data_IF_069779258306
#
_entry.id   IF_069779258306
#
_cell.length_a   1.000
_cell.length_b   1.000
_cell.length_c   1.000
_cell.angle_alpha   90.00
_cell.angle_beta   90.00
_cell.angle_gamma   90.00
#
_symmetry.space_group_name_H-M   'P 1'
#
loop_
_entity.id
_entity.type
_entity.pdbx_description
1 polymer ?
#
# COMPACT_ATOMS: atom_id res chain seq x y z
N UNK A 1 19.34 -4.63 -5.61
CA UNK A 1 17.48 -4.30 -5.29
C UNK A 1 17.14 -3.38 -5.87
N UNK A 2 15.95 -2.76 -6.91
CA UNK A 2 15.31 -2.27 -7.59
C UNK A 2 14.67 -1.21 -6.37
N UNK A 3 14.35 -0.25 -5.98
CA UNK A 3 13.73 0.74 -5.12
C UNK A 3 12.58 1.53 -5.65
N UNK A 4 11.60 1.07 -4.99
CA UNK A 4 10.38 1.86 -5.99
C UNK A 4 10.51 3.38 -5.59
N UNK A 5 10.36 3.86 -6.65
CA UNK A 5 10.72 5.32 -6.80
C UNK A 5 9.94 6.50 -5.50
N UNK A 6 10.03 7.27 -5.45
CA UNK A 6 9.86 8.62 -4.82
C UNK A 6 8.71 9.21 -5.21
N UNK A 7 7.28 9.34 -4.31
CA UNK A 7 6.32 9.90 -5.51
C UNK A 7 5.76 11.42 -4.65
N UNK A 8 5.39 12.15 -5.83
CA UNK A 8 5.56 13.42 -5.92
C UNK A 8 4.34 14.25 -5.04
N UNK A 9 4.21 14.69 -4.16
CA UNK A 9 2.78 15.34 -3.97
C UNK A 9 2.35 16.43 -5.09
N UNK A 10 0.73 16.48 -4.67
CA UNK A 10 -0.15 16.92 -5.84
C UNK A 10 -0.57 18.61 -4.50
N UNK A 11 0.41 19.89 -5.05
CA UNK A 11 -0.38 20.88 -4.44
C UNK A 11 -1.46 20.59 -3.95
N UNK A 12 -1.72 21.19 -2.82
CA UNK A 12 -2.52 21.15 -1.41
C UNK A 12 -2.75 19.64 -0.66
N UNK A 13 -1.81 19.18 -0.79
CA UNK A 13 -1.48 17.80 -0.45
C UNK A 13 -0.92 18.55 1.32
N UNK A 14 -0.01 17.66 1.99
CA UNK A 14 0.25 18.00 3.00
C UNK A 14 1.68 17.27 3.40
N UNK A 15 2.81 17.81 2.99
CA UNK A 15 3.88 16.52 3.27
C UNK A 15 4.16 16.31 4.14
N UNK A 16 4.65 15.08 4.44
CA UNK A 16 5.08 14.30 5.53
C UNK A 16 6.26 14.48 5.93
N UNK A 17 6.30 14.10 6.95
CA UNK A 17 8.15 14.42 7.77
C UNK A 17 8.75 12.87 6.31
N UNK A 18 10.14 13.94 6.13
CA UNK A 18 11.07 13.13 4.76
C UNK A 18 10.75 13.56 3.35
N UNK A 19 9.46 14.13 3.15
CA UNK A 19 8.91 14.70 1.95
C UNK A 19 9.82 16.07 1.69
N UNK A 20 10.58 16.55 2.38
CA UNK A 20 11.28 18.07 2.20
C UNK A 20 11.48 18.25 0.13
N UNK A 21 12.30 17.32 0.14
CA UNK A 21 13.13 17.48 -1.07
C UNK A 21 11.99 17.55 -2.35
N UNK A 22 11.10 17.40 -2.16
CA UNK A 22 9.91 16.87 -3.44
C UNK A 22 8.86 18.12 -3.57
N UNK A 23 9.26 19.03 -5.29
CA UNK A 23 8.60 19.49 -5.33
C UNK A 23 6.78 19.16 -5.53
N UNK A 24 5.94 20.10 -5.18
CA UNK A 24 4.92 19.82 -5.09
C UNK A 24 4.15 20.38 -6.64
N UNK A 25 3.75 18.88 -7.07
CA UNK A 25 3.01 19.43 -8.18
C UNK A 25 1.69 19.53 -8.59
N UNK A 26 1.30 20.96 -9.51
CA UNK A 26 -0.06 21.68 -9.63
C UNK A 26 -0.70 20.80 -10.37
N UNK A 27 -2.43 20.36 -10.10
CA UNK A 27 -3.26 19.41 -10.71
C UNK A 27 -3.33 19.69 -12.09
N UNK A 28 -2.96 20.86 -12.35
CA UNK A 28 -2.87 21.18 -14.12
C UNK A 28 -1.91 20.55 -15.04
N UNK A 29 -1.17 20.11 -13.87
CA UNK A 29 0.00 19.05 -14.99
C UNK A 29 -0.55 17.15 -15.11
N UNK A 30 -1.76 17.17 -14.48
CA UNK A 30 -2.29 16.09 -14.57
C UNK A 30 -3.82 16.40 -15.42
N UNK A 31 -3.99 17.06 -15.28
CA UNK A 31 -5.90 17.64 -15.91
C UNK A 31 -5.87 17.01 -17.08
N UNK A 32 -7.04 16.29 -17.42
CA UNK A 32 -7.44 15.66 -18.84
C UNK A 32 -6.68 14.21 -19.12
N UNK A 33 -5.61 14.28 -18.44
CA UNK A 33 -4.84 12.69 -18.98
C UNK A 33 -5.34 11.74 -18.09
N UNK A 34 -5.32 10.61 -18.89
CA UNK A 34 -5.76 9.32 -17.97
C UNK A 34 -5.00 8.64 -16.85
N UNK A 35 -5.85 8.91 -15.86
CA UNK A 35 -5.72 8.87 -14.37
C UNK A 35 -6.34 7.45 -13.83
N UNK A 36 -5.24 7.09 -13.20
CA UNK A 36 -5.98 5.61 -12.04
C UNK A 36 -5.63 6.36 -10.70
N UNK A 37 -6.61 6.42 -10.12
CA UNK A 37 -6.81 7.10 -8.92
C UNK A 37 -6.78 5.65 -7.76
N UNK A 38 -5.65 5.35 -6.71
CA UNK A 38 -6.40 4.20 -5.37
C UNK A 38 -6.08 4.97 -4.48
N UNK A 39 -6.81 4.00 -3.44
CA UNK A 39 -6.86 4.47 -1.87
C UNK A 39 -5.51 4.45 -1.63
N UNK A 40 -4.61 5.44 -1.28
CA UNK A 40 -3.48 5.32 -0.47
C UNK A 40 -3.47 4.03 0.76
N UNK A 41 -3.43 3.55 1.09
CA UNK A 41 -3.17 2.64 2.41
C UNK A 41 -1.95 3.03 3.34
N UNK A 42 -2.11 2.24 4.46
CA UNK A 42 -1.53 3.39 5.32
C UNK A 42 -0.13 1.83 5.87
N UNK A 43 0.64 1.27 5.50
CA UNK A 43 1.23 0.71 5.66
C UNK A 43 2.65 0.78 5.49
N UNK A 44 3.57 -0.86 5.05
CA UNK A 44 5.41 -0.43 4.77
C UNK A 44 5.22 -1.06 3.03
N UNK A 45 5.94 -0.07 2.51
CA UNK A 45 6.05 -0.62 1.66
C UNK A 45 7.10 -1.86 1.17
N UNK A 46 6.64 -2.79 0.15
CA UNK A 46 7.31 -4.24 0.16
C UNK A 46 7.11 -4.67 -1.67
N UNK A 47 8.11 -5.82 -1.59
CA UNK A 47 8.65 -5.88 -3.03
C UNK A 47 8.79 -7.19 -3.18
N UNK A 48 8.23 -8.06 -4.02
CA UNK A 48 8.72 -9.58 -4.33
C UNK A 48 9.34 -9.80 -5.55
N UNK A 49 10.27 -10.21 -5.90
CA UNK A 49 11.18 -10.76 -6.90
C UNK A 49 11.64 -12.00 -6.88
N UNK A 50 12.35 -12.61 -8.43
CA UNK A 50 13.02 -13.78 -8.51
C UNK A 50 14.69 -13.11 -9.23
N UNK A 51 15.27 -13.97 -8.53
CA UNK A 51 16.67 -13.70 -9.14
C UNK A 51 16.46 -14.55 -10.30
N UNK A 52 18.18 -14.85 -10.88
CA UNK A 52 18.78 -15.95 -12.00
C UNK A 52 18.19 -17.47 -11.55
N UNK A 53 17.95 -17.65 -9.99
CA UNK A 53 17.92 -19.05 -10.15
C UNK A 53 16.80 -19.69 -9.69
N UNK A 54 15.46 -18.64 -9.88
CA UNK A 54 14.39 -18.86 -9.64
C UNK A 54 14.27 -18.72 -7.92
N UNK A 55 15.06 -17.73 -7.28
CA UNK A 55 14.98 -17.86 -6.02
C UNK A 55 14.27 -16.16 -5.43
N UNK A 56 13.69 -16.54 -4.61
CA UNK A 56 12.71 -15.53 -4.08
C UNK A 56 13.41 -14.65 -3.31
N UNK A 57 13.36 -13.54 -4.00
CA UNK A 57 13.54 -12.16 -2.93
C UNK A 57 12.59 -11.18 -2.94
N UNK A 58 12.45 -11.09 -1.33
CA UNK A 58 11.88 -10.15 -0.31
C UNK A 58 12.60 -8.34 -0.05
N UNK A 59 11.74 -7.97 -0.13
CA UNK A 59 12.30 -6.63 -0.11
C UNK A 59 11.43 -5.45 0.65
N UNK A 60 11.83 -4.45 1.63
CA UNK A 60 11.37 -3.52 2.13
C UNK A 60 11.96 -2.08 1.10
N UNK A 61 11.76 -0.76 1.25
CA UNK A 61 11.83 0.25 0.54
C UNK A 61 13.21 0.38 0.65
N UNK A 62 13.96 0.29 1.74
CA UNK A 62 14.79 0.26 2.31
C UNK A 62 16.30 -0.71 1.68
N UNK A 63 16.07 -1.87 1.85
CA UNK A 63 17.13 -3.00 1.97
C UNK A 63 16.04 -4.22 1.52
N UNK A 64 17.01 -5.66 1.06
CA UNK A 64 16.48 -6.85 0.97
C UNK A 64 15.89 -7.45 2.55
N UNK A 65 14.54 -7.89 3.03
CA UNK A 65 14.34 -9.22 4.10
C UNK A 65 15.04 -10.31 4.23
N UNK A 66 16.37 -10.04 5.26
CA UNK A 66 17.05 -11.13 5.24
C UNK A 66 16.79 -11.69 6.93
N UNK A 67 16.14 -11.53 7.52
CA UNK A 67 15.65 -11.84 9.01
C UNK A 67 16.35 -11.08 10.51
N UNK A 68 15.24 -11.11 11.30
CA UNK A 68 16.06 -9.83 12.15
C UNK A 68 14.85 -9.46 13.39
N UNK A 69 15.31 -9.21 14.45
CA UNK A 69 14.19 -8.68 15.42
C UNK A 69 13.15 -7.22 14.58
N UNK A 70 14.04 -6.63 14.33
CA UNK A 70 13.28 -5.08 13.59
C UNK A 70 12.11 -5.83 12.31
N UNK A 71 12.71 -7.05 11.93
CA UNK A 71 11.47 -7.48 10.36
C UNK A 71 10.43 -8.37 11.28
N UNK A 72 10.60 -8.47 12.25
CA UNK A 72 9.02 -9.42 13.16
C UNK A 72 7.89 -8.87 12.33
N UNK A 73 7.33 -7.88 11.72
CA UNK A 73 6.57 -7.41 11.71
C UNK A 73 5.92 -8.08 10.07
N UNK A 74 7.23 -8.51 9.36
CA UNK A 74 7.44 -8.83 8.29
C UNK A 74 7.21 -10.59 7.94
N UNK A 75 7.25 -11.14 9.24
CA UNK A 75 7.63 -12.60 9.38
C UNK A 75 6.22 -13.35 8.15
N UNK A 76 4.90 -12.60 8.70
CA UNK A 76 4.29 -13.38 8.16
C UNK A 76 4.16 -13.21 6.72
N UNK A 77 4.80 -11.91 5.96
CA UNK A 77 4.46 -11.87 5.03
C UNK A 77 5.68 -12.50 3.81
N UNK A 78 6.80 -12.84 4.51
CA UNK A 78 7.79 -13.91 4.31
C UNK A 78 7.63 -15.43 4.26
N UNK A 79 6.36 -15.58 5.21
CA UNK A 79 5.68 -16.86 5.26
C UNK A 79 4.77 -17.37 4.01
N UNK A 80 3.98 -16.08 3.96
CA UNK A 80 2.79 -16.13 2.57
C UNK A 80 3.79 -16.37 1.26
N UNK A 81 4.68 -15.11 1.38
CA UNK A 81 5.52 -14.98 0.06
C UNK A 81 5.85 -16.39 -0.47
N UNK A 82 6.76 -17.28 0.56
CA UNK A 82 7.01 -18.52 0.25
C UNK A 82 6.12 -18.99 -0.08
N UNK A 83 4.94 -19.29 0.22
CA UNK A 83 3.93 -20.44 0.05
C UNK A 83 3.67 -19.96 -1.26
N UNK A 84 3.28 -18.83 -1.78
CA UNK A 84 2.45 -18.59 -3.00
C UNK A 84 3.86 -18.48 -4.41
N UNK A 85 4.83 -18.21 -3.92
CA UNK A 85 6.19 -18.31 -4.82
C UNK A 85 6.09 -19.26 -5.78
N UNK A 86 5.16 -20.36 -5.63
CA UNK A 86 5.46 -21.51 -7.13
C UNK A 86 4.17 -20.67 -8.02
N UNK A 87 3.22 -20.47 -7.82
CA UNK A 87 2.56 -19.44 -8.13
C UNK A 87 3.11 -18.21 -9.21
N UNK A 88 3.56 -17.48 -8.27
CA UNK A 88 4.33 -16.18 -9.10
C UNK A 88 5.35 -16.38 -9.83
N UNK A 89 6.16 -17.35 -9.88
CA UNK A 89 7.71 -17.52 -10.35
C UNK A 89 6.90 -17.46 -12.06
N UNK A 90 6.53 -18.45 -12.15
CA UNK A 90 6.31 -18.13 -13.81
C UNK A 90 5.81 -17.01 -14.20
N UNK A 91 4.99 -16.18 -13.65
CA UNK A 91 4.59 -14.96 -13.94
C UNK A 91 5.60 -13.86 -14.09
N UNK A 92 6.27 -13.55 -12.72
CA UNK A 92 7.21 -12.65 -12.31
C UNK A 92 8.42 -13.05 -13.47
N UNK A 93 8.78 -14.19 -13.46
CA UNK A 93 10.06 -14.71 -13.55
C UNK A 93 11.24 -13.37 -13.16
N UNK A 94 12.87 -13.19 -13.86
CA UNK A 94 13.45 -12.43 -13.37
C UNK A 94 13.38 -11.07 -13.82
N UNK A 95 11.73 -10.67 -15.13
CA UNK A 95 11.51 -9.72 -15.42
C UNK A 95 11.35 -8.20 -14.68
N UNK A 96 9.92 -9.33 -13.66
CA UNK A 96 9.22 -7.73 -13.18
C UNK A 96 9.94 -8.03 -11.65
N UNK A 97 9.44 -6.95 -10.93
CA UNK A 97 9.33 -6.74 -9.64
C UNK A 97 8.10 -6.38 -9.06
N UNK A 98 7.39 -6.61 -8.66
CA UNK A 98 6.20 -6.71 -7.87
C UNK A 98 6.25 -5.78 -6.11
N UNK A 99 5.18 -4.81 -6.54
CA UNK A 99 5.12 -3.86 -5.35
C UNK A 99 4.13 -4.14 -5.05
N UNK A 100 3.88 -3.87 -3.43
CA UNK A 100 3.04 -3.36 -2.58
C UNK A 100 2.55 -3.13 -1.49
N UNK A 101 1.79 -3.06 -0.86
CA UNK A 101 1.35 -2.38 0.49
C UNK A 101 1.80 -3.25 1.47
N UNK A 102 2.36 -3.53 1.92
CA UNK A 102 2.10 -4.16 3.49
C UNK A 102 1.92 -3.48 4.88
N UNK A 103 0.48 -4.53 5.24
CA UNK A 103 -0.57 -3.85 5.82
C UNK A 103 -0.50 -4.46 6.86
N UNK A 104 -0.22 -5.82 7.67
CA UNK A 104 -0.10 -6.95 8.52
C UNK A 104 -0.09 -6.09 9.83
N UNK A 105 0.72 -5.37 10.13
CA UNK A 105 0.92 -4.43 11.38
C UNK A 105 0.02 -2.84 10.86
N UNK A 106 -0.38 -2.64 12.33
CA UNK A 106 -1.47 -1.14 12.17
C UNK A 106 -0.09 -0.32 12.35
N UNK A 107 -0.38 1.42 11.07
CA UNK A 107 0.31 1.89 11.35
C UNK A 107 -0.06 2.93 12.46
N UNK A 108 -0.58 4.48 11.64
CA UNK A 108 -1.74 5.43 11.89
C UNK A 108 -3.27 4.71 11.63
N UNK A 109 -3.12 4.30 10.30
CA UNK A 109 -4.73 3.41 10.36
C UNK A 109 -4.61 2.42 10.74
N UNK A 110 -5.91 1.95 11.51
CA UNK A 110 -6.25 0.22 11.56
C UNK A 110 -7.17 0.44 10.40
N UNK A 111 -7.36 -1.21 9.69
CA UNK A 111 -7.88 -1.54 8.67
C UNK A 111 -8.46 -2.95 9.64
N UNK A 112 -9.93 -2.62 9.38
CA UNK A 112 -10.59 -4.45 9.97
C UNK A 112 -11.15 -5.13 8.70
N UNK A 113 -11.30 -4.39 7.19
CA UNK A 113 -12.20 -5.05 5.98
C UNK A 113 -10.08 -5.06 5.02
N UNK A 114 -9.41 -5.19 5.06
CA UNK A 114 -8.67 -5.10 4.37
C UNK A 114 -8.53 -6.63 3.22
N UNK A 115 -8.70 -6.29 1.82
CA UNK A 115 -8.91 -7.42 0.81
C UNK A 115 -7.88 -8.24 0.83
N UNK A 116 -6.59 -7.92 1.32
CA UNK A 116 -5.34 -8.68 1.69
C UNK A 116 -4.24 -7.56 2.05
N UNK A 117 -3.26 -8.93 3.06
CA UNK A 117 -2.73 -7.79 3.79
C UNK A 117 -1.12 -7.67 3.27
N UNK A 118 -1.09 -7.93 1.63
CA UNK A 118 -0.27 -6.97 0.84
C UNK A 118 -1.06 -7.30 -0.30
N UNK A 119 -1.39 -5.70 -0.23
CA UNK A 119 -2.27 -5.37 -1.77
C UNK A 119 -0.67 -4.52 -2.67
N UNK A 120 -1.07 -5.18 -3.84
CA UNK A 120 0.10 -4.51 -5.21
C UNK A 120 -0.87 -3.45 -5.45
N UNK A 121 0.44 -2.40 -5.81
CA UNK A 121 -0.11 -1.29 -6.57
C UNK A 121 1.13 -0.98 -7.63
N UNK A 122 2.31 -1.91 -7.62
CA UNK A 122 2.88 -2.00 -9.27
C UNK A 122 3.37 -2.63 -9.52
N UNK A 123 4.12 -2.49 -10.85
CA UNK A 123 5.26 -3.62 -11.37
C UNK A 123 5.89 -3.20 -12.36
N UNK A 124 7.27 -3.10 -12.03
CA UNK A 124 8.24 -2.84 -12.65
C UNK A 124 8.86 -3.95 -13.67
N UNK A 125 8.95 -4.00 -15.01
CA UNK A 125 9.44 -4.32 -15.85
C UNK A 125 10.65 -3.87 -16.00
N UNK A 126 11.65 -4.64 -15.85
CA UNK A 126 13.37 -4.43 -15.42
C UNK A 126 14.24 -4.49 -17.27
N UNK A 127 13.29 -4.98 -17.98
CA UNK A 127 13.73 -5.08 -18.93
C UNK A 127 13.50 -3.75 -19.95
N UNK A 128 12.47 -2.87 -19.96
CA UNK A 128 11.84 -2.29 -20.65
C UNK A 128 12.03 -0.78 -20.09
N UNK A 129 12.58 -1.12 -18.16
CA UNK A 129 12.35 -0.05 -17.38
C UNK A 129 11.57 0.81 -16.75
N UNK A 130 10.22 0.43 -17.37
CA UNK A 130 9.07 0.69 -17.34
C UNK A 130 8.29 -0.04 -16.37
N UNK A 131 6.99 0.59 -15.20
CA UNK A 131 5.94 0.10 -14.90
C UNK A 131 4.80 0.25 -15.78
N UNK A 132 4.52 -1.14 -15.45
CA UNK A 132 2.77 -1.77 -16.29
C UNK A 132 1.52 -0.47 -15.32
N UNK A 133 1.25 -0.57 -16.65
CA UNK A 133 -0.33 0.33 -16.49
C UNK A 133 -1.23 -1.24 -15.47
N UNK A 134 -2.24 -0.46 -15.36
CA UNK A 134 -3.18 -1.25 -14.04
C UNK A 134 -3.98 -2.42 -15.05
N UNK A 135 -4.49 -2.06 -16.02
CA UNK A 135 -4.48 -3.49 -16.68
C UNK A 135 -3.42 -4.33 -17.22
N UNK A 136 -2.46 -4.05 -17.54
CA UNK A 136 -1.57 -4.91 -17.87
C UNK A 136 -0.83 -5.90 -16.65
N UNK A 137 -0.87 -4.76 -15.39
CA UNK A 137 -0.69 -5.37 -14.03
C UNK A 137 -1.69 -6.51 -13.71
N UNK A 138 -3.02 -6.41 -14.25
CA UNK A 138 -4.06 -7.54 -13.63
C UNK A 138 -3.96 -8.61 -14.71
N UNK A 139 -3.42 -8.53 -15.94
CA UNK A 139 -3.32 -9.34 -16.38
C UNK A 139 -2.11 -10.13 -16.36
N UNK A 140 -0.86 -9.84 -16.07
CA UNK A 140 0.11 -9.97 -15.79
C UNK A 140 -0.13 -11.82 -14.40
N UNK A 141 -1.03 -10.93 -13.29
CA UNK A 141 -1.35 -11.52 -12.05
C UNK A 141 -2.33 -12.11 -12.30
N UNK A 142 -3.36 -12.75 -13.16
CA UNK A 142 -4.43 -13.22 -13.12
C UNK A 142 -4.10 -14.78 -12.90
N UNK A 143 -5.17 -15.17 -11.12
CA UNK A 143 -5.28 -16.12 -11.19
C UNK A 143 -4.09 -16.40 -10.04
N UNK A 144 -3.26 -15.17 -9.64
CA UNK A 144 -2.24 -15.36 -8.56
C UNK A 144 -3.04 -15.06 -7.68
N UNK A 145 -2.96 -15.45 -6.14
CA UNK A 145 -3.40 -15.28 -4.80
C UNK A 145 -2.82 -13.71 -4.30
N UNK A 146 -2.65 -12.60 -5.01
CA UNK A 146 -2.95 -11.12 -5.05
C UNK A 146 -3.48 -10.20 -5.35
N UNK A 147 -3.76 -8.99 -4.42
CA UNK A 147 -4.98 -8.70 -4.45
C UNK A 147 -4.52 -6.79 -4.98
N UNK A 148 -5.02 -6.21 -5.73
CA UNK A 148 -4.41 -5.03 -6.28
C UNK A 148 -5.52 -3.73 -4.57
N UNK A 149 -4.30 -2.84 -4.64
CA UNK A 149 -5.08 -1.63 -3.98
C UNK A 149 -6.36 -1.34 -4.61
N UNK A 150 -7.48 -0.85 -3.75
CA UNK A 150 -8.54 -0.31 -4.33
C UNK A 150 -8.36 0.97 -5.23
N UNK A 151 -9.41 0.19 -6.50
CA UNK A 151 -9.43 1.85 -7.34
C UNK A 151 -10.36 2.51 -7.44
N UNK A 152 -10.55 3.54 -7.09
CA UNK A 152 -11.38 5.01 -6.98
C UNK A 152 -11.87 5.35 -8.18
N UNK A 153 -11.37 5.64 -9.10
CA UNK A 153 -11.66 5.90 -10.22
C UNK A 153 -10.45 5.41 -11.01
N UNK A 154 -10.83 5.46 -12.79
CA UNK A 154 -10.37 5.29 -13.93
C UNK A 154 -10.75 6.21 -14.79
N UNK A 155 -9.95 7.07 -15.41
CA UNK A 155 -10.22 8.30 -16.25
C UNK A 155 -9.86 9.33 -16.53
N UNK A 156 -9.91 10.69 -16.64
CA UNK A 156 -9.34 11.55 -17.31
C UNK A 156 -10.35 12.52 -15.81
N UNK A 157 -9.67 13.74 -15.08
CA UNK A 157 -10.15 14.21 -13.83
C UNK A 157 -9.80 16.02 -14.78
N UNK A 158 -10.52 16.60 -14.75
CA UNK A 158 -10.37 18.08 -14.90
C UNK A 158 -9.49 19.22 -14.22
N UNK A 159 -10.50 18.90 -12.41
CA UNK A 159 -10.09 19.91 -11.38
C UNK A 159 -9.84 18.86 -10.29
N UNK A 160 -8.57 19.58 -9.29
CA UNK A 160 -8.29 18.97 -8.13
C UNK A 160 -9.46 18.78 -7.20
N UNK A 161 -10.94 19.74 -7.46
CA UNK A 161 -12.09 18.88 -6.63
C UNK A 161 -12.76 18.16 -7.25
N UNK A 162 -12.63 17.95 -8.15
CA UNK A 162 -13.17 16.34 -8.43
C UNK A 162 -11.91 15.33 -8.12
N UNK A 163 -10.30 15.27 -8.13
CA UNK A 163 -9.90 14.23 -7.22
C UNK A 163 -10.08 14.11 -5.77
N UNK A 164 -10.08 15.61 -5.16
CA UNK A 164 -10.32 15.39 -3.58
C UNK A 164 -11.49 15.04 -3.17
N UNK A 165 -13.12 15.13 -4.21
CA UNK A 165 -13.81 14.46 -3.62
C UNK A 165 -13.96 12.72 -3.53
N UNK A 166 -12.90 12.31 -3.91
CA UNK A 166 -12.54 10.89 -4.09
C UNK A 166 -12.33 10.32 -2.79
N UNK A 167 -12.02 11.50 -1.77
CA UNK A 167 -11.06 11.24 -0.47
C UNK A 167 -13.22 11.03 0.42
N UNK A 168 -13.44 9.75 0.96
CA UNK A 168 -14.42 9.27 1.28
C UNK A 168 -13.85 8.28 2.52
N UNK A 169 -14.67 7.92 2.87
CA UNK A 169 -14.46 6.52 4.16
C UNK A 169 -13.44 5.80 3.45
N UNK A 170 -13.10 5.12 4.47
CA UNK A 170 -11.65 4.02 3.70
C UNK A 170 -12.94 2.70 3.42
N UNK A 171 -12.35 2.19 2.25
CA UNK A 171 -12.76 0.87 1.47
C UNK A 171 -12.28 -0.17 2.19
N UNK A 172 -11.23 -0.21 3.06
CA UNK A 172 -10.53 -0.98 4.09
C UNK A 172 -11.20 -1.07 5.73
N UNK A 173 -11.72 -0.17 6.19
CA UNK A 173 -12.49 0.27 7.23
C UNK A 173 -14.53 -0.19 7.22
N UNK A 174 -14.47 -0.87 8.14
CA UNK A 174 -16.03 -1.16 8.52
C UNK A 174 -16.64 0.17 9.19
N UNK A 175 -17.75 0.36 9.64
CA UNK A 175 -18.19 0.89 10.82
C UNK A 175 -17.66 0.91 11.94
N UNK A 176 -17.63 -0.55 12.15
CA UNK A 176 -17.10 -1.07 13.55
C UNK A 176 -15.65 -1.12 13.91
N UNK A 177 -14.96 -1.03 13.01
CA UNK A 177 -13.60 -0.90 13.32
C UNK A 177 -12.90 -0.66 14.48
N UNK A 178 -13.21 0.54 15.07
CA UNK A 178 -13.04 0.75 16.59
C UNK A 178 -13.11 0.01 17.57
N UNK A 179 -14.26 -1.12 17.58
CA UNK A 179 -14.37 -2.02 18.69
C UNK A 179 -13.20 -3.42 17.57
N UNK A 180 -13.40 -2.89 16.46
CA UNK A 180 -12.46 -4.11 16.12
C UNK A 180 -10.84 -3.81 16.03
N UNK A 181 -10.60 -2.60 16.35
CA UNK A 181 -9.12 -2.51 17.11
C UNK A 181 -8.94 -2.40 18.57
N UNK A 182 -10.27 -2.03 19.32
CA UNK A 182 -10.06 -2.63 20.62
C UNK A 182 -9.91 -4.09 20.82
N UNK A 183 -10.46 -4.91 20.42
CA UNK A 183 -10.01 -6.64 19.90
C UNK A 183 -8.81 -7.27 19.79
N UNK A 184 -8.60 -6.43 18.54
CA UNK A 184 -7.14 -6.68 18.32
C UNK A 184 -6.02 -6.41 19.03
N UNK A 185 -6.20 -5.10 19.97
CA UNK A 185 -5.32 -4.31 20.77
C UNK A 185 -5.32 -5.60 21.79
N UNK A 186 -6.57 -6.00 22.40
CA UNK A 186 -6.46 -7.10 23.29
C UNK A 186 -6.11 -8.37 23.20
N UNK A 187 -6.24 -8.70 22.01
CA UNK A 187 -5.16 -10.05 21.90
C UNK A 187 -3.94 -9.55 21.44
N UNK A 188 -3.09 -8.46 20.93
CA UNK A 188 -1.72 -8.20 21.12
C UNK A 188 -1.45 -7.52 22.41
N UNK A 189 -1.84 -8.09 23.71
CA UNK A 189 -1.48 -7.92 24.95
C UNK A 189 -1.43 -6.22 25.08
N UNK A 190 -1.51 -5.58 24.24
CA UNK A 190 -1.70 -4.08 24.28
C UNK A 190 -3.28 -3.53 24.77
N UNK A 191 -2.95 -2.05 25.38
CA UNK A 191 -4.48 -1.37 25.84
C UNK A 191 -4.87 -0.72 25.08
N UNK A 192 -5.98 -1.33 24.98
CA UNK A 192 -7.17 -0.66 23.90
C UNK A 192 -7.63 0.87 23.52
N UNK A 193 -7.69 1.71 25.05
CA UNK A 193 -7.38 3.32 24.83
C UNK A 193 -6.65 3.88 24.31
N UNK A 194 -5.26 3.67 24.76
CA UNK A 194 -4.31 3.57 23.71
C UNK A 194 -4.33 3.47 22.60
N UNK A 195 -4.12 2.58 21.88
CA UNK A 195 -4.32 1.89 21.06
C UNK A 195 -5.00 2.44 20.02
N UNK A 196 -6.37 3.19 20.32
CA UNK A 196 -7.20 3.80 20.08
C UNK A 196 -6.81 5.37 19.54
N UNK A 197 -6.36 5.73 20.90
CA UNK A 197 -5.60 7.46 21.27
C UNK A 197 -4.29 7.72 20.12
N UNK A 198 -3.57 6.73 19.84
CA UNK A 198 -2.71 6.43 18.71
C UNK A 198 -2.70 6.14 17.26
N UNK A 199 -4.38 6.46 16.63
CA UNK A 199 -4.65 5.98 16.03
C UNK A 199 -5.48 7.13 15.12
N UNK A 200 -5.27 6.73 14.20
CA UNK A 200 -5.98 7.99 13.18
C UNK A 200 -7.60 7.87 13.28
N UNK A 201 -8.37 8.55 14.62
CA UNK A 201 -9.74 8.44 14.41
C UNK A 201 -10.97 9.01 13.51
N UNK A 202 -10.58 9.24 12.13
CA UNK A 202 -11.24 9.42 11.08
C UNK A 202 -11.80 8.12 10.60
N UNK A 203 -12.85 8.18 9.92
CA UNK A 203 -13.34 6.89 8.63
C UNK A 203 -12.57 6.95 7.47
N UNK A 204 -12.00 8.40 7.42
CA UNK A 204 -12.20 8.40 5.90
C UNK A 204 -10.61 7.98 5.77
N UNK A 205 -10.33 7.72 4.28
CA UNK A 205 -8.67 7.09 4.06
C UNK A 205 -7.79 8.22 4.40
N UNK A 206 -6.29 7.86 4.40
CA UNK A 206 -5.63 8.30 4.27
C UNK A 206 -5.29 9.61 3.37
N UNK A 207 -5.51 9.02 2.42
CA UNK A 207 -5.23 9.88 0.74
C UNK A 207 -5.57 9.18 -0.59
N UNK A 208 -5.05 9.46 -1.48
CA UNK A 208 -5.07 9.04 -3.07
C UNK A 208 -3.81 8.89 -3.95
N UNK A 209 -3.37 7.69 -3.94
CA UNK A 209 -2.14 7.72 -5.16
C UNK A 209 -2.90 7.72 -6.48
N UNK A 210 -2.02 8.28 -7.31
CA UNK A 210 -2.75 9.08 -8.59
C UNK A 210 -1.71 8.33 -9.45
N UNK A 211 -1.66 8.11 -10.60
CA UNK A 211 -1.25 7.32 -11.67
C UNK A 211 -1.58 8.07 -12.82
N UNK A 212 -0.78 8.12 -13.38
CA UNK A 212 -0.69 8.39 -14.90
C UNK A 212 -0.49 7.44 -16.11
N UNK A 213 -1.64 7.05 -16.95
CA UNK A 213 -1.03 5.80 -17.46
C UNK A 213 -1.22 5.82 -18.94
N UNK A 214 -0.61 5.86 -19.40
CA UNK A 214 -0.13 6.04 -21.39
C UNK A 214 0.65 4.49 -22.23
N UNK A 215 -0.23 4.28 -22.94
CA UNK A 215 0.55 3.42 -24.02
C UNK A 215 0.97 1.69 -22.97
N UNK A 216 -0.25 1.83 -22.14
CA UNK A 216 0.05 0.27 -21.39
C UNK A 216 0.79 0.05 -20.18
N UNK A 217 1.22 1.73 -20.11
CA UNK A 217 2.65 2.05 -18.69
C UNK A 217 2.26 3.07 -17.73
N UNK A 218 2.52 2.95 -16.59
CA UNK A 218 2.33 3.95 -15.63
C UNK A 218 3.62 5.01 -16.27
N UNK A 219 3.64 5.91 -16.34
CA UNK A 219 4.28 7.15 -16.72
C UNK A 219 4.45 8.09 -15.78
N UNK A 220 3.65 8.32 -14.83
CA UNK A 220 4.10 9.52 -14.34
C UNK A 220 2.79 8.71 -12.59
N UNK A 221 3.62 9.68 -11.57
CA UNK A 221 2.63 8.87 -10.23
C UNK A 221 3.00 10.46 -9.25
N UNK A 222 1.60 10.53 -8.33
CA UNK A 222 1.73 11.68 -7.31
C UNK A 222 0.37 11.36 -6.27
N UNK A 223 0.93 11.71 -4.85
CA UNK A 223 0.40 11.44 -4.16
C UNK A 223 -0.52 12.75 -3.56
N UNK A 224 -1.87 12.50 -3.15
CA UNK A 224 -2.95 13.63 -2.11
C UNK A 224 -3.08 13.14 -0.64
N UNK A 225 -2.56 13.80 0.20
CA UNK A 225 -2.43 13.25 1.59
C UNK A 225 -3.84 14.20 2.04
N UNK A 226 -4.28 13.47 2.74
CA UNK A 226 -5.62 14.41 3.18
C UNK A 226 -5.00 15.49 4.76
N UNK A 227 -5.18 16.10 4.92
CA UNK A 227 -4.66 17.37 6.38
C UNK A 227 -4.50 16.38 7.37
N UNK A 228 -5.53 16.28 8.02
CA UNK A 228 -5.91 15.51 9.44
C UNK A 228 -5.00 13.95 9.85
N UNK A 229 -4.84 13.26 8.55
CA UNK A 229 -3.84 12.18 8.91
C UNK A 229 -2.24 12.92 9.60
N UNK A 230 -2.04 13.73 8.41
CA UNK A 230 -0.46 14.34 9.12
C UNK A 230 -0.99 14.94 10.65
N UNK A 231 -1.77 15.19 11.08
CA UNK A 231 -1.70 15.89 12.21
C UNK A 231 -2.21 14.30 13.15
N UNK A 232 -3.04 13.34 12.81
CA UNK A 232 -2.70 11.96 13.82
C UNK A 232 -1.29 11.59 13.72
N UNK A 233 -0.58 11.50 12.67
CA UNK A 233 0.83 11.29 12.78
C UNK A 233 2.12 11.90 13.64
N UNK A 234 1.32 13.02 13.65
CA UNK A 234 2.49 14.02 14.48
C UNK A 234 2.15 13.91 16.20
N UNK A 235 -0.08 14.20 16.21
CA UNK A 235 -0.19 13.84 17.85
C UNK A 235 0.29 12.61 18.44
N UNK A 236 0.73 11.26 17.38
CA UNK A 236 0.47 10.24 18.15
C UNK A 236 1.91 9.81 18.90
N UNK A 237 3.03 11.22 18.94
CA UNK A 237 4.08 11.09 19.75
C UNK A 237 5.07 10.13 19.72
N UNK A 238 4.91 9.02 19.20
CA UNK A 238 5.28 7.45 18.90
C UNK A 238 5.40 7.02 17.50
N UNK A 239 6.68 6.35 17.06
CA UNK A 239 6.97 5.68 15.88
C UNK A 239 5.76 4.67 15.96
N UNK A 240 5.39 3.98 14.90
CA UNK A 240 4.68 2.91 14.78
C UNK A 240 5.44 0.99 15.45
N UNK A 241 6.83 1.73 14.69
CA UNK A 241 7.43 0.56 15.07
C UNK A 241 8.06 0.21 16.34
N UNK A 242 7.85 1.18 17.56
CA UNK A 242 7.72 1.65 18.51
C UNK A 242 6.70 1.03 19.88
N UNK A 243 5.46 0.60 19.05
CA UNK A 243 4.37 0.06 19.60
C UNK A 243 4.44 -1.32 19.54
N UNK A 244 3.08 -1.42 20.38
CA UNK A 244 2.57 -3.03 20.44
C UNK A 244 2.63 -3.27 19.06
N UNK A 245 2.77 -4.21 18.18
CA UNK A 245 2.52 -5.00 17.15
C UNK A 245 0.70 -5.78 17.00
N UNK A 246 -0.29 -4.89 16.58
CA UNK A 246 -1.62 -5.26 16.71
C UNK A 246 -1.49 -5.38 15.02
N UNK A 247 -2.17 -6.66 14.64
CA UNK A 247 -2.66 -6.83 13.21
C UNK A 247 -4.13 -6.44 12.85
N UNK A 248 -3.84 -5.66 11.64
CA UNK A 248 -4.90 -5.26 10.59
C UNK A 248 -5.94 -6.87 10.39
N UNK A 249 -7.32 -6.04 10.33
CA UNK A 249 -8.48 -7.48 9.72
C UNK A 249 -8.32 -7.63 8.42
N UNK A 250 -8.76 -8.99 7.92
CA UNK A 250 -9.08 -9.00 6.89
C UNK A 250 -10.81 -9.07 6.41
N UNK A 251 -10.74 -8.26 5.78
CA UNK A 251 -12.65 -8.88 5.17
C UNK A 251 -12.77 -10.43 4.78
N UNK A 252 -11.77 -10.81 4.07
CA UNK A 252 -12.28 -12.37 4.47
C UNK A 252 -10.34 -12.78 4.78
N UNK A 253 -10.87 -14.00 5.75
CA UNK A 253 -9.40 -14.45 6.24
C UNK A 253 -8.56 -15.34 5.28
N UNK A 254 -10.17 -16.07 4.29
CA UNK A 254 -9.42 -17.26 3.34
C UNK A 254 -8.77 -16.32 2.10
N UNK A 255 -8.61 -15.39 1.96
CA UNK A 255 -7.97 -14.68 0.58
C UNK A 255 -6.50 -14.84 0.53
N UNK A 256 -6.07 -15.03 1.54
CA UNK A 256 -4.36 -14.97 1.73
C UNK A 256 -3.38 -16.58 1.22
N UNK A 257 -4.47 -17.52 0.90
CA UNK A 257 -4.59 -18.63 0.47
C UNK A 257 -5.01 -19.10 -0.48
N UNK A 258 -5.86 -18.20 -1.05
CA UNK A 258 -6.96 -18.57 -1.84
C UNK A 258 -6.35 -19.01 -3.49
N UNK A 259 -6.70 -20.31 -4.00
CA UNK A 259 -5.90 -20.69 -5.09
C UNK A 259 -4.47 -21.59 -4.46
N UNK A 260 -4.24 -21.38 -3.41
CA UNK A 260 -3.07 -21.96 -3.19
C UNK A 260 -3.69 -23.77 -2.91
N UNK A 261 -4.17 -24.68 -4.02
CA UNK A 261 -4.22 -25.90 -3.56
C UNK A 261 -3.13 -27.01 -4.36
#
# INVERSE_FOLDING_TARGET
>A
MRKYPRTRHIRGSRLQRGDHDLAAVPFSALAGRHLVVEEKLDGANAGISFGPGGELRLQSRGHYLTGGPRERHFAPFKAWAATVAPLLRPRLGERYVLYGEWLYAKHTVFYDALPHLFCEFDVLDTREDAFLSTPRRRELLEGAPVVSVPVLHTGPLERLADLTRLVGPSTCRTPGWRGALAEAAGAAGADPGRALAESDGSDLMEGLYVKVEEGGRTVDRYKWVRPGFTSAVLDSGTHWLDRPLIANGLADPEVLYAGVR
#
